data_IF_506228322572
#
_entry.id   IF_506228322572
#
_cell.length_a   1.000
_cell.length_b   1.000
_cell.length_c   1.000
_cell.angle_alpha   90.00
_cell.angle_beta   90.00
_cell.angle_gamma   90.00
#
_symmetry.space_group_name_H-M   'P 1'
#
loop_
_entity.id
_entity.type
_entity.pdbx_description
1 polymer ?
#
# COMPACT_ATOMS: atom_id res chain seq x y z
N UNK A 1 -16.23 -13.49 6.24
CA UNK A 1 -14.61 -13.76 6.44
C UNK A 1 -13.51 -13.13 7.16
N UNK A 2 -12.56 -14.10 6.64
CA UNK A 2 -11.39 -13.37 7.98
C UNK A 2 -10.61 -12.25 7.47
N UNK A 3 -9.98 -11.83 7.99
CA UNK A 3 -9.19 -10.49 7.39
C UNK A 3 -7.55 -11.59 7.47
N UNK A 4 -6.88 -11.30 6.56
CA UNK A 4 -5.43 -12.14 5.99
C UNK A 4 -4.54 -11.83 7.16
N UNK A 5 -3.70 -12.32 7.59
CA UNK A 5 -2.72 -12.29 8.94
C UNK A 5 -1.32 -12.32 8.39
N UNK A 6 -1.40 -12.47 7.07
CA UNK A 6 0.22 -12.43 6.09
C UNK A 6 0.08 -11.12 5.24
N UNK A 7 1.11 -9.73 5.51
CA UNK A 7 1.14 -8.86 4.64
C UNK A 7 2.19 -8.79 4.18
N UNK A 8 2.40 -8.31 2.74
CA UNK A 8 3.58 -7.69 2.41
C UNK A 8 3.46 -6.04 2.58
N UNK A 9 4.83 -5.28 2.91
CA UNK A 9 4.83 -4.00 2.51
C UNK A 9 5.45 -3.75 1.78
N UNK A 10 5.93 -3.17 0.66
CA UNK A 10 6.91 -2.55 -0.22
C UNK A 10 7.54 -1.44 0.07
N UNK A 11 8.71 -1.28 0.69
CA UNK A 11 9.61 -0.80 0.90
C UNK A 11 11.02 -0.35 0.37
N UNK A 12 11.50 -1.30 -0.70
CA UNK A 12 12.42 -1.16 -1.62
C UNK A 12 12.90 0.06 -2.73
N UNK A 13 11.81 1.16 -2.40
CA UNK A 13 11.82 2.53 -3.93
C UNK A 13 12.83 3.15 -3.00
N UNK A 14 13.57 3.43 -3.91
CA UNK A 14 15.01 4.52 -3.64
C UNK A 14 14.73 5.85 -3.01
N UNK A 15 13.17 6.34 -3.54
CA UNK A 15 12.45 7.31 -2.71
C UNK A 15 13.10 8.85 -3.12
N UNK A 16 13.77 8.76 -4.56
CA UNK A 16 14.48 10.28 -5.21
C UNK A 16 13.62 11.55 -5.22
N UNK A 17 12.19 11.60 -5.31
CA UNK A 17 11.71 12.56 -5.21
C UNK A 17 11.12 13.11 -3.64
N UNK A 18 11.79 12.37 -2.37
CA UNK A 18 11.85 12.36 -1.35
C UNK A 18 13.20 13.50 -0.88
N UNK A 19 14.21 13.71 -1.50
CA UNK A 19 15.60 14.63 -1.57
C UNK A 19 15.03 16.02 -0.77
N UNK A 20 16.24 16.44 -0.08
CA UNK A 20 17.00 15.55 0.51
C UNK A 20 16.28 14.72 1.45
N UNK A 21 15.26 14.49 2.26
CA UNK A 21 15.17 13.88 3.35
C UNK A 21 15.68 12.14 2.95
N UNK A 22 15.52 12.01 2.22
CA UNK A 22 16.75 10.69 1.63
C UNK A 22 17.55 10.74 1.03
N UNK A 23 18.61 11.44 1.85
CA UNK A 23 20.05 11.38 1.14
C UNK A 23 20.61 10.61 2.28
N UNK A 24 20.23 10.13 3.44
CA UNK A 24 20.81 9.52 4.35
C UNK A 24 20.38 8.13 4.92
N UNK A 25 18.99 8.24 4.49
CA UNK A 25 17.75 6.80 4.65
C UNK A 25 16.97 6.25 4.14
N UNK A 26 16.30 4.69 3.99
CA UNK A 26 15.51 4.75 3.07
C UNK A 26 13.98 5.92 3.49
N UNK A 27 13.46 5.59 2.17
CA UNK A 27 12.01 6.77 2.13
C UNK A 27 11.19 6.03 3.13
N UNK A 28 10.97 4.38 3.63
CA UNK A 28 10.36 3.93 4.77
C UNK A 28 10.71 4.35 6.31
N UNK A 29 12.38 4.98 6.30
CA UNK A 29 12.27 5.26 7.82
C UNK A 29 12.14 7.46 7.76
N UNK A 30 11.62 8.38 6.63
CA UNK A 30 11.21 9.40 6.53
C UNK A 30 9.97 9.51 7.65
N UNK A 31 9.75 10.87 8.61
CA UNK A 31 8.67 10.41 9.37
C UNK A 31 8.19 11.79 9.51
N UNK A 32 6.68 11.49 9.90
CA UNK A 32 5.54 11.90 9.54
C UNK A 32 4.57 12.07 10.86
N UNK A 33 4.49 13.27 11.43
CA UNK A 33 3.77 13.49 12.87
C UNK A 33 4.62 12.58 13.82
N UNK A 34 6.14 12.54 14.19
CA UNK A 34 7.12 11.63 14.69
C UNK A 34 6.96 10.12 14.19
N UNK A 35 6.43 9.83 13.64
CA UNK A 35 6.19 8.32 13.44
C UNK A 35 7.12 7.62 12.11
N UNK A 36 7.79 6.95 11.74
CA UNK A 36 8.38 6.34 10.04
C UNK A 36 7.11 6.12 9.37
N UNK A 37 6.95 6.60 8.00
CA UNK A 37 6.13 5.73 7.40
C UNK A 37 6.03 4.54 7.67
N UNK A 38 6.83 3.81 7.45
CA UNK A 38 6.64 2.42 7.54
C UNK A 38 5.58 1.64 8.93
N UNK A 39 6.61 2.27 10.01
CA UNK A 39 5.71 2.21 11.07
C UNK A 39 4.11 3.04 11.18
N UNK A 40 3.50 3.28 10.43
CA UNK A 40 2.14 4.39 9.85
C UNK A 40 1.41 2.51 9.45
N UNK A 41 2.51 1.92 8.46
CA UNK A 41 1.88 1.15 7.39
C UNK A 41 1.79 -0.26 8.64
N UNK A 42 2.67 -0.54 9.08
CA UNK A 42 2.93 -1.91 10.31
C UNK A 42 2.02 -1.60 11.73
N UNK A 43 1.70 -0.94 12.04
CA UNK A 43 0.54 -0.86 12.84
C UNK A 43 -1.11 -0.93 12.63
N UNK A 44 -1.46 -0.37 11.12
CA UNK A 44 -2.80 -0.28 10.81
C UNK A 44 -2.68 -1.50 10.41
N UNK A 45 -1.61 -2.79 9.68
CA UNK A 45 -1.61 -3.67 9.26
C UNK A 45 -1.95 -4.71 10.60
N UNK A 46 -1.28 -4.44 11.98
CA UNK A 46 -0.86 -5.13 12.65
C UNK A 46 -2.70 -4.80 13.79
N UNK A 47 -3.16 -3.84 13.61
CA UNK A 47 -4.45 -3.47 13.78
C UNK A 47 -5.80 -4.16 13.54
N UNK A 48 -5.80 -4.29 12.12
CA UNK A 48 -6.12 -5.38 11.01
C UNK A 48 -5.90 -6.89 11.28
N UNK A 49 -4.79 -7.13 12.04
CA UNK A 49 -4.91 -8.56 12.28
C UNK A 49 -4.02 -9.43 11.74
N UNK A 50 -3.02 -8.58 10.82
CA UNK A 50 -1.66 -9.26 10.29
C UNK A 50 -1.04 -9.36 11.58
N UNK A 51 -0.43 -10.70 11.63
CA UNK A 51 0.16 -11.55 12.69
C UNK A 51 2.01 -11.66 12.09
N UNK A 52 2.51 -11.39 10.84
CA UNK A 52 3.15 -11.76 10.11
C UNK A 52 3.16 -10.53 8.75
N UNK A 53 4.42 -9.72 8.78
CA UNK A 53 4.42 -8.65 7.84
C UNK A 53 6.33 -9.17 6.66
N UNK A 54 5.63 -9.30 5.64
CA UNK A 54 7.52 -9.81 4.67
C UNK A 54 7.43 -7.80 4.24
N UNK A 55 8.86 -7.71 4.56
CA UNK A 55 8.94 -6.33 3.98
C UNK A 55 10.15 -6.40 3.17
N UNK A 56 10.44 -5.87 2.10
CA UNK A 56 11.21 -6.16 0.91
C UNK A 56 12.18 -4.41 1.17
N UNK A 57 13.52 -5.10 1.26
CA UNK A 57 14.45 -3.80 1.49
C UNK A 57 15.71 -3.94 -0.10
N UNK A 58 15.78 -2.68 -0.05
CA UNK A 58 16.81 -2.54 -0.78
C UNK A 58 18.16 -1.10 -0.64
N UNK A 59 17.53 -0.14 -1.30
CA UNK A 59 18.36 1.36 -0.94
C UNK A 59 18.51 1.74 0.63
N UNK A 60 19.42 1.69 1.52
CA UNK A 60 19.68 1.58 2.43
C UNK A 60 19.09 0.71 3.36
N UNK A 61 18.68 -0.44 2.99
CA UNK A 61 18.19 -1.67 3.50
C UNK A 61 18.60 -2.24 4.89
N UNK A 62 20.30 -2.12 4.88
CA UNK A 62 20.37 -2.49 6.55
C UNK A 62 20.00 -1.30 7.60
N UNK A 63 19.71 0.26 7.36
CA UNK A 63 18.96 0.75 7.77
C UNK A 63 17.68 0.31 8.40
N UNK A 64 17.20 -0.13 7.31
CA UNK A 64 15.66 -0.77 7.30
C UNK A 64 15.46 -1.65 8.02
N UNK A 65 16.35 -2.61 7.93
CA UNK A 65 16.38 -4.26 8.70
C UNK A 65 16.69 -3.24 9.91
N UNK A 66 17.81 -3.14 10.43
CA UNK A 66 17.96 -2.66 11.82
C UNK A 66 17.21 -1.57 12.44
N UNK A 67 16.21 -0.85 12.06
CA UNK A 67 14.71 -0.08 12.70
C UNK A 67 13.52 -1.57 12.93
N UNK A 68 13.90 -2.44 11.76
CA UNK A 68 12.66 -3.52 11.85
C UNK A 68 12.82 -4.39 13.26
N UNK A 69 14.16 -4.83 13.14
CA UNK A 69 14.47 -5.58 14.23
C UNK A 69 14.22 -5.21 15.71
N UNK A 70 13.94 -3.97 15.78
CA UNK A 70 13.14 -3.63 17.09
C UNK A 70 11.53 -3.88 16.84
N UNK A 71 11.18 -4.41 16.52
CA UNK A 71 9.95 -4.42 16.44
C UNK A 71 9.38 -6.03 16.96
N UNK A 72 8.56 -6.02 17.88
CA UNK A 72 7.71 -6.94 18.66
C UNK A 72 6.70 -7.89 17.63
N UNK A 73 5.74 -6.65 17.68
CA UNK A 73 4.46 -7.41 16.62
C UNK A 73 4.74 -5.84 15.53
N UNK A 74 3.36 -6.80 14.04
CA UNK A 74 3.71 -8.01 13.59
C UNK A 74 5.45 -8.81 13.46
N UNK A 75 5.56 -10.01 13.50
CA UNK A 75 6.69 -10.60 12.79
C UNK A 75 7.39 -9.92 11.70
N UNK A 76 8.53 -9.68 11.36
CA UNK A 76 9.04 -8.81 10.29
C UNK A 76 9.86 -10.30 9.69
N UNK A 77 9.66 -10.44 8.33
CA UNK A 77 10.63 -11.01 7.34
C UNK A 77 11.25 -10.25 6.41
N UNK A 78 12.35 -10.26 6.06
CA UNK A 78 12.83 -9.60 5.13
C UNK A 78 12.73 -10.27 3.64
N UNK A 79 12.45 -9.42 2.68
CA UNK A 79 12.73 -9.96 1.32
C UNK A 79 14.08 -9.06 0.89
N UNK A 80 15.46 -9.50 0.65
CA UNK A 80 16.40 -8.92 0.49
C UNK A 80 16.34 -8.49 -0.80
N UNK A 81 16.08 -6.94 -1.32
CA UNK A 81 16.35 -6.69 -2.76
C UNK A 81 17.35 -5.97 -3.18
N UNK A 82 18.93 -6.12 -2.27
CA UNK A 82 19.63 -5.35 -2.00
C UNK A 82 20.16 -5.17 -3.65
N UNK A 83 20.22 -6.47 -4.07
CA UNK A 83 21.76 -6.77 -5.51
C UNK A 83 20.41 -6.34 -6.70
N UNK A 84 18.95 -6.05 -6.60
CA UNK A 84 18.26 -5.58 -7.74
C UNK A 84 16.70 -4.56 -7.37
N UNK A 85 17.01 -3.63 -7.70
CA UNK A 85 15.52 -3.50 -6.97
C UNK A 85 14.43 -3.79 -8.37
N UNK A 86 13.23 -4.34 -7.98
CA UNK A 86 12.15 -5.76 -8.83
C UNK A 86 10.97 -4.47 -9.05
N UNK A 87 10.64 -3.40 -8.73
CA UNK A 87 9.30 -2.58 -8.78
C UNK A 87 8.18 -3.75 -7.89
N UNK A 88 7.06 -3.16 -7.71
CA UNK A 88 6.17 -3.63 -7.05
C UNK A 88 5.63 -5.09 -7.14
N UNK A 89 5.81 -5.50 -8.39
CA UNK A 89 4.73 -6.58 -8.64
C UNK A 89 6.46 -7.96 -8.66
N UNK A 90 7.86 -7.32 -9.12
CA UNK A 90 8.16 -8.15 -8.93
C UNK A 90 9.12 -8.51 -7.43
N UNK A 91 8.96 -7.72 -6.57
CA UNK A 91 9.44 -7.70 -5.34
C UNK A 91 8.41 -8.86 -4.81
N UNK A 92 6.57 -8.48 -5.10
CA UNK A 92 6.06 -9.43 -4.78
C UNK A 92 6.07 -10.84 -4.82
N UNK A 93 6.46 -11.00 -6.19
CA UNK A 93 7.22 -12.29 -6.89
C UNK A 93 8.23 -13.11 -6.13
N UNK A 94 9.21 -11.99 -5.61
CA UNK A 94 10.67 -12.39 -4.87
C UNK A 94 10.15 -12.81 -3.52
N UNK A 95 8.80 -12.65 -2.96
CA UNK A 95 8.54 -12.63 -1.75
C UNK A 95 8.13 -13.79 -1.76
N UNK A 96 7.41 -13.94 -2.92
CA UNK A 96 6.55 -15.58 -2.59
C UNK A 96 6.95 -16.57 -1.58
N UNK A 97 8.21 -17.08 -1.71
CA UNK A 97 8.54 -18.00 -0.82
C UNK A 97 8.08 -17.95 0.73
N UNK A 98 7.92 -16.28 0.87
CA UNK A 98 8.14 -16.16 2.55
C UNK A 98 6.26 -15.78 2.91
N UNK A 99 5.13 -15.70 2.03
CA UNK A 99 4.23 -14.90 1.83
C UNK A 99 3.02 -16.66 2.19
N UNK A 100 3.24 -17.27 1.89
CA UNK A 100 2.31 -18.51 1.57
C UNK A 100 1.40 -18.55 0.46
N UNK A 101 0.19 -19.52 0.47
CA UNK A 101 -0.85 -19.37 -0.11
C UNK A 101 -2.10 -18.83 -0.30
N UNK A 102 -2.29 -17.99 1.07
CA UNK A 102 -3.18 -17.62 1.21
C UNK A 102 -3.19 -16.53 0.81
N UNK A 103 -4.36 -16.03 0.71
CA UNK A 103 -4.68 -14.16 0.81
C UNK A 103 -3.83 -13.40 1.56
N UNK A 104 -2.96 -11.80 0.91
CA UNK A 104 -2.14 -11.42 2.02
C UNK A 104 -2.86 -9.98 1.89
N UNK A 105 -2.25 -8.99 2.89
CA UNK A 105 -2.30 -7.57 2.27
C UNK A 105 -1.06 -7.26 2.16
N UNK A 106 -1.15 -6.27 0.53
CA UNK A 106 -0.21 -5.60 0.21
C UNK A 106 -0.06 -4.55 0.19
N UNK A 107 1.25 -3.38 0.51
CA UNK A 107 1.29 -2.42 0.66
C UNK A 107 2.23 -1.70 1.01
N UNK A 108 1.87 -0.17 0.01
CA UNK A 108 3.05 0.72 0.31
C UNK A 108 3.29 1.65 1.18
N UNK A 109 4.52 1.94 1.23
CA UNK A 109 4.48 2.86 2.63
C UNK A 109 3.99 4.31 2.97
N UNK A 110 4.04 4.49 1.50
CA UNK A 110 3.63 6.28 1.02
C UNK A 110 2.10 6.57 1.31
N UNK A 111 1.04 5.71 1.94
CA UNK A 111 0.46 6.04 2.19
C UNK A 111 -0.03 5.89 3.78
N UNK A 112 -0.49 7.69 4.19
CA UNK A 112 -0.91 7.35 5.64
C UNK A 112 -2.46 8.37 5.44
N UNK A 113 -3.22 8.05 6.81
CA UNK A 113 -4.50 8.46 6.12
C UNK A 113 -5.31 8.25 7.27
N UNK A 114 -6.40 9.71 7.66
CA UNK A 114 -7.47 9.83 8.57
C UNK A 114 -8.50 8.76 8.21
N UNK A 115 -8.49 8.12 9.49
CA UNK A 115 -9.58 7.15 9.31
C UNK A 115 -11.14 7.75 9.27
N UNK A 116 -12.09 6.93 8.78
CA UNK A 116 -13.37 7.46 8.56
C UNK A 116 -14.31 6.78 9.95
N UNK A 117 -15.43 6.38 9.99
CA UNK A 117 -16.41 6.05 10.94
C UNK A 117 -15.82 4.47 11.33
N UNK A 118 -15.49 3.74 9.65
CA UNK A 118 -15.39 2.53 9.80
C UNK A 118 -13.95 2.35 9.47
N UNK A 119 -12.62 1.67 10.05
CA UNK A 119 -10.87 1.61 9.48
C UNK A 119 -11.34 1.50 8.19
N UNK A 120 -10.20 2.02 7.70
CA UNK A 120 -9.84 2.00 6.14
C UNK A 120 -9.46 -0.16 5.80
N UNK A 121 -8.96 -0.70 6.42
CA UNK A 121 -8.53 -1.88 6.18
C UNK A 121 -9.63 -2.88 6.67
N UNK A 122 -10.75 -2.14 7.80
CA UNK A 122 -11.87 -3.13 7.87
C UNK A 122 -12.76 -2.95 6.72
N UNK A 123 -12.73 -1.74 6.26
CA UNK A 123 -13.52 -1.51 4.72
C UNK A 123 -12.97 -2.82 4.09
N UNK A 124 -12.11 -2.49 3.61
CA UNK A 124 -11.24 -3.71 2.40
C UNK A 124 -11.46 -5.16 2.37
N UNK A 125 -11.33 -5.46 4.23
CA UNK A 125 -11.60 -6.95 4.87
C UNK A 125 -12.92 -7.31 4.13
N UNK A 126 -14.11 -6.59 4.63
CA UNK A 126 -15.23 -6.89 4.63
C UNK A 126 -15.59 -6.59 2.79
N UNK A 127 -15.17 -5.95 1.96
CA UNK A 127 -15.15 -6.07 0.93
C UNK A 127 -14.76 -7.57 0.03
N UNK A 128 -13.41 -8.23 0.62
CA UNK A 128 -12.90 -9.07 0.01
C UNK A 128 -13.51 -10.64 -0.18
N UNK A 129 -13.98 -11.21 -1.40
CA UNK A 129 -14.90 -12.63 -1.23
C UNK A 129 -13.77 -13.31 -2.57
N UNK A 130 -13.01 -14.26 -1.82
CA UNK A 130 -12.23 -14.93 -2.60
C UNK A 130 -12.31 -16.03 -3.90
N UNK A 131 -13.78 -16.04 -3.66
CA UNK A 131 -14.50 -16.98 -4.65
C UNK A 131 -14.57 -15.77 -5.76
N UNK A 132 -14.51 -14.70 -5.96
CA UNK A 132 -14.93 -13.84 -7.45
C UNK A 132 -13.43 -12.96 -7.08
N UNK A 133 -12.75 -12.94 -6.20
CA UNK A 133 -11.46 -11.85 -6.27
C UNK A 133 -10.16 -12.41 -6.37
N UNK A 134 -9.27 -11.96 -7.25
CA UNK A 134 -7.87 -12.29 -7.08
C UNK A 134 -6.89 -11.01 -6.46
N UNK A 135 -7.60 -9.64 -6.55
CA UNK A 135 -7.57 -8.37 -6.19
C UNK A 135 -8.17 -7.75 -5.81
N UNK A 136 -8.40 -7.08 -4.56
CA UNK A 136 -9.16 -5.91 -3.62
C UNK A 136 -8.50 -4.76 -4.00
N UNK A 137 -8.53 -3.76 -4.27
CA UNK A 137 -7.54 -2.58 -4.14
C UNK A 137 -8.71 -1.58 -2.89
N UNK A 138 -7.73 -0.78 -2.52
CA UNK A 138 -8.07 0.23 -1.39
C UNK A 138 -8.57 1.28 -2.19
N UNK A 139 -9.47 2.61 -2.35
CA UNK A 139 -9.52 3.52 -2.88
C UNK A 139 -9.53 4.62 -2.18
N UNK A 140 -9.40 5.94 -2.60
CA UNK A 140 -9.84 6.89 -2.14
C UNK A 140 -10.67 7.78 -3.27
N UNK A 141 -12.10 8.38 -2.91
CA UNK A 141 -12.49 9.13 -3.61
C UNK A 141 -11.22 10.90 -3.68
N UNK A 142 -11.57 11.04 -4.71
CA UNK A 142 -10.56 12.25 -5.29
C UNK A 142 -10.61 13.56 -4.81
N UNK A 143 -11.81 13.84 -3.90
CA UNK A 143 -12.16 15.03 -3.15
C UNK A 143 -11.60 14.60 -2.05
N UNK A 144 -11.16 13.51 -1.92
CA UNK A 144 -10.69 12.99 -0.04
C UNK A 144 -9.06 12.64 -0.40
N UNK A 145 -8.09 13.05 -0.97
CA UNK A 145 -6.59 12.75 -1.41
C UNK A 145 -5.88 14.70 -1.12
N UNK A 146 -5.01 14.35 -0.77
CA UNK A 146 -3.83 15.09 -0.77
C UNK A 146 -2.41 14.47 -0.57
N UNK A 147 -1.61 15.47 -1.89
CA UNK A 147 -0.28 14.98 -1.94
C UNK A 147 0.08 14.12 -3.26
N UNK A 148 -1.39 14.15 -4.20
CA UNK A 148 -1.33 12.89 -5.31
C UNK A 148 -1.89 13.67 -6.24
N UNK A 149 -0.99 14.47 -7.16
CA UNK A 149 -1.06 15.25 -8.54
C UNK A 149 -2.06 14.19 -9.98
N UNK A 150 -2.16 13.17 -9.14
CA UNK A 150 -2.93 12.10 -10.72
C UNK A 150 -4.19 12.30 -10.66
N UNK A 151 -4.91 12.35 -12.34
CA UNK A 151 -6.04 12.60 -12.43
C UNK A 151 -7.20 11.69 -12.02
N UNK A 152 -6.92 10.53 -10.83
CA UNK A 152 -7.58 9.47 -10.46
C UNK A 152 -6.78 8.08 -11.48
N UNK A 153 -7.54 6.91 -10.66
CA UNK A 153 -6.73 5.72 -11.70
C UNK A 153 -8.38 5.01 -12.14
N UNK A 154 -9.19 4.73 -11.25
CA UNK A 154 -10.05 3.78 -11.63
C UNK A 154 -11.72 4.60 -11.29
N UNK A 155 -12.31 3.88 -12.36
CA UNK A 155 -13.95 3.55 -11.79
C UNK A 155 -14.14 2.50 -11.11
N UNK A 156 -15.16 2.83 -10.23
CA UNK A 156 -15.75 1.55 -9.65
C UNK A 156 -17.13 1.26 -9.56
N UNK A 157 -17.30 0.28 -10.27
CA UNK A 157 -18.70 -0.33 -10.85
C UNK A 157 -19.47 -0.93 -9.39
N UNK A 158 -21.03 -0.58 -9.80
CA UNK A 158 -21.76 -1.04 -8.80
C UNK A 158 -21.50 -2.24 -7.79
N UNK A 159 -20.99 -3.30 -8.81
CA UNK A 159 -21.00 -5.02 -8.09
C UNK A 159 -19.08 -5.09 -7.27
N UNK A 160 -18.68 -3.49 -7.91
CA UNK A 160 -17.39 -3.87 -6.78
C UNK A 160 -16.04 -4.05 -7.54
N UNK A 161 -16.56 -4.39 -9.25
CA UNK A 161 -15.57 -4.37 -10.20
C UNK A 161 -14.73 -2.97 -10.53
N UNK A 162 -13.43 -3.21 -10.81
CA UNK A 162 -12.29 -2.01 -11.21
C UNK A 162 -12.75 -1.77 -12.94
N UNK A 163 -12.74 -0.52 -13.57
CA UNK A 163 -12.26 -0.48 -14.98
C UNK A 163 -11.32 1.00 -14.46
N UNK A 164 -9.91 0.45 -15.02
CA UNK A 164 -9.02 1.56 -15.42
C UNK A 164 -9.32 2.81 -16.41
N UNK A 165 -9.21 4.00 -15.54
CA UNK A 165 -9.06 5.13 -16.20
C UNK A 165 -8.86 5.28 -17.70
N UNK A 166 -7.66 5.06 -18.08
CA UNK A 166 -7.36 4.44 -19.39
C UNK A 166 -7.42 6.00 -20.35
N UNK A 167 -8.00 6.04 -21.31
CA UNK A 167 -8.11 7.35 -22.44
C UNK A 167 -8.58 8.66 -21.27
N UNK A 168 -9.32 7.85 -20.65
CA UNK A 168 -9.85 9.21 -19.57
C UNK A 168 -9.39 10.28 -19.07
N UNK A 169 -9.98 11.94 -19.15
CA UNK A 169 -9.51 12.68 -18.49
C UNK A 169 -8.71 12.66 -16.75
N UNK A 170 -10.64 12.12 -16.40
CA UNK A 170 -10.10 11.49 -14.95
C UNK A 170 -10.90 10.26 -14.40
N UNK A 171 -11.10 10.19 -13.28
CA UNK A 171 -11.03 8.96 -12.43
C UNK A 171 -11.59 9.32 -11.51
N UNK A 172 -12.87 8.97 -10.84
CA UNK A 172 -13.43 9.39 -9.57
C UNK A 172 -12.34 8.98 -8.35
N UNK A 173 -11.67 7.90 -8.30
CA UNK A 173 -10.86 6.98 -7.32
C UNK A 173 -9.35 6.57 -7.97
N UNK A 174 -8.64 7.34 -6.66
CA UNK A 174 -7.09 6.97 -6.53
C UNK A 174 -7.19 5.72 -5.70
N UNK A 175 -5.94 5.11 -6.32
CA UNK A 175 -5.58 3.47 -5.54
C UNK A 175 -4.35 4.08 -4.32
N UNK A 176 -5.14 4.22 -2.86
CA UNK A 176 -3.86 4.02 -2.17
C UNK A 176 -2.77 3.53 -1.50
N UNK A 177 -2.55 2.60 -2.72
CA UNK A 177 -1.59 2.16 -2.45
C UNK A 177 -1.80 0.41 -1.17
N UNK A 178 -3.00 -0.12 -0.61
CA UNK A 178 -3.33 -0.64 -0.13
C UNK A 178 -4.11 -2.04 -1.30
N UNK A 179 -4.12 -3.17 -0.90
CA UNK A 179 -4.58 -3.90 -1.07
C UNK A 179 -5.11 -5.15 -0.64
N UNK A 180 -6.32 -6.19 -0.76
CA UNK A 180 -6.14 -7.85 -1.10
C UNK A 180 -5.78 -8.27 -1.71
N UNK A 181 -4.72 -9.65 -2.30
CA UNK A 181 -4.41 -9.68 -2.95
C UNK A 181 -4.26 -11.58 -2.91
N UNK A 182 -4.34 -12.50 -4.17
CA UNK A 182 -3.74 -13.64 -3.96
C UNK A 182 -2.37 -13.37 -4.09
N UNK A 183 -0.94 -14.58 -3.52
CA UNK A 183 -0.31 -14.06 -3.86
C UNK A 183 0.22 -15.00 -5.29
N UNK A 184 -0.62 -16.00 -6.06
CA UNK A 184 0.09 -16.76 -6.84
C UNK A 184 -0.04 -15.78 -8.25
N UNK A 185 -1.41 -14.77 -7.87
CA UNK A 185 -1.43 -13.61 -9.23
C UNK A 185 -0.36 -12.83 -9.68
N UNK A 186 0.63 -12.72 -9.17
CA UNK A 186 2.19 -12.79 -9.70
C UNK A 186 3.25 -13.14 -10.49
N UNK A 187 2.38 -15.17 -10.24
CA UNK A 187 3.49 -16.05 -10.41
C UNK A 187 3.52 -16.24 -12.13
N UNK A 188 2.85 -15.46 -12.67
CA UNK A 188 3.06 -15.80 -14.10
C UNK A 188 3.43 -14.26 -14.54
N UNK A 189 3.70 -13.73 -13.54
CA UNK A 189 4.99 -12.06 -14.07
C UNK A 189 6.11 -12.28 -14.26
N UNK A 190 7.04 -11.54 -15.19
CA UNK A 190 8.52 -11.59 -15.70
C UNK A 190 9.22 -12.04 -14.61
N UNK A 191 10.22 -12.73 -15.02
CA UNK A 191 11.40 -12.56 -14.41
C UNK A 191 12.49 -11.24 -13.90
N UNK A 192 12.14 -10.46 -13.24
CA UNK A 192 12.72 -9.63 -13.17
C UNK A 192 11.50 -7.93 -12.69
N UNK A 193 12.40 -6.78 -12.87
CA UNK A 193 11.44 -6.01 -12.62
C UNK A 193 10.20 -5.77 -13.41
N UNK A 194 9.11 -5.65 -11.96
CA UNK A 194 7.68 -5.70 -12.93
C UNK A 194 6.44 -5.11 -11.83
N UNK A 195 6.03 -4.01 -12.58
CA UNK A 195 4.85 -3.54 -11.97
C UNK A 195 3.22 -4.18 -11.45
N UNK A 196 2.91 -3.83 -10.19
CA UNK A 196 1.96 -4.95 -10.04
C UNK A 196 0.33 -4.25 -10.88
N UNK A 197 0.65 -3.04 -11.88
CA UNK A 197 -0.39 -2.85 -12.35
C UNK A 197 -0.50 -3.77 -13.80
N UNK A 198 0.66 -4.28 -14.33
CA UNK A 198 0.02 -5.24 -15.36
C UNK A 198 -0.43 -6.61 -14.74
N UNK A 199 -0.40 -6.71 -13.86
CA UNK A 199 -1.39 -8.05 -12.91
C UNK A 199 -2.36 -7.51 -12.70
N UNK A 200 -2.55 -6.49 -12.34
CA UNK A 200 -4.52 -5.88 -12.47
C UNK A 200 -4.46 -5.80 -13.67
N UNK A 201 -3.94 -5.36 -14.79
CA UNK A 201 -4.45 -5.52 -15.98
C UNK A 201 -5.01 -6.82 -17.00
N UNK A 202 -4.31 -7.86 -16.25
CA UNK A 202 -4.63 -8.97 -16.63
C UNK A 202 -6.27 -9.46 -15.75
N UNK A 203 -5.95 -9.44 -14.69
CA UNK A 203 -7.18 -9.82 -13.33
C UNK A 203 -8.37 -8.48 -14.01
N UNK A 204 -7.67 -7.82 -14.32
CA UNK A 204 -9.59 -6.81 -14.82
C UNK A 204 -10.07 -7.69 -16.26
N UNK A 205 -9.07 -7.79 -17.16
CA UNK A 205 -9.79 -8.53 -18.52
C UNK A 205 -10.19 -9.91 -18.11
N UNK A 206 -10.26 -10.48 -17.07
CA UNK A 206 -11.09 -11.71 -16.41
C UNK A 206 -12.25 -11.02 -15.23
N UNK A 207 -12.47 -10.20 -14.96
CA UNK A 207 -13.21 -9.97 -13.99
C UNK A 207 -13.00 -10.25 -12.49
N UNK A 208 -11.70 -10.27 -12.29
CA UNK A 208 -11.29 -10.52 -11.10
C UNK A 208 -10.38 -9.64 -10.47
N UNK A 209 -10.31 -8.15 -10.78
CA UNK A 209 -10.08 -7.37 -10.11
C UNK A 209 -11.14 -6.53 -9.75
N UNK A 210 -10.97 -6.17 -8.23
CA UNK A 210 -12.04 -5.55 -7.51
C UNK A 210 -11.68 -4.76 -6.72
N UNK A 211 -12.51 -3.01 -6.15
CA UNK A 211 -11.95 -2.49 -5.24
C UNK A 211 -13.13 -1.99 -4.25
N UNK A 212 -12.74 -0.98 -3.38
CA UNK A 212 -13.70 -0.61 -2.15
C UNK A 212 -13.13 1.18 -1.94
N UNK A 213 -14.29 2.07 -2.03
CA UNK A 213 -13.67 3.26 -1.50
C UNK A 213 -13.74 3.10 -0.08
N UNK A 214 -12.35 3.46 0.70
CA UNK A 214 -12.59 4.11 2.08
C UNK A 214 -13.34 5.20 2.40
N UNK A 215 -13.65 5.25 3.75
CA UNK A 215 -14.60 6.41 4.09
C UNK A 215 -13.52 7.37 4.81
N UNK A 216 -12.40 7.79 4.92
CA UNK A 216 -11.17 8.02 4.96
C UNK A 216 -10.49 9.26 4.83
N UNK A 217 -9.99 10.02 4.92
CA UNK A 217 -8.87 11.07 4.23
C UNK A 217 -7.54 10.60 4.02
N UNK A 218 -7.10 10.29 2.56
CA UNK A 218 -5.77 9.72 2.14
C UNK A 218 -5.05 11.03 1.77
N UNK A 219 -3.62 10.85 2.25
CA UNK A 219 -1.90 11.51 2.32
C UNK A 219 -1.36 10.83 2.02
N UNK A 220 -1.19 11.12 0.81
CA UNK A 220 -0.34 10.28 -0.35
C UNK A 220 1.48 11.09 -0.40
N UNK A 221 2.20 10.17 0.19
CA UNK A 221 3.92 10.93 0.97
C UNK A 221 5.01 10.70 -0.16
N UNK A 222 4.65 11.37 -1.22
CA UNK A 222 5.28 11.27 -2.76
C UNK A 222 7.25 12.01 -2.51
N UNK A 223 6.67 13.06 -1.98
CA UNK A 223 8.02 14.20 -1.94
C UNK A 223 8.14 15.03 -0.85
N UNK A 224 9.01 15.81 -0.71
CA UNK A 224 8.83 16.62 1.05
C UNK A 224 7.84 17.90 1.07
N UNK A 225 7.50 18.34 0.07
CA UNK A 225 6.17 19.08 0.14
C UNK A 225 4.76 18.56 0.75
N UNK A 226 4.81 17.42 0.12
CA UNK A 226 3.32 16.59 0.59
C UNK A 226 3.80 15.80 2.18
N UNK A 227 4.92 15.55 2.50
CA UNK A 227 5.09 15.00 3.16
C UNK A 227 4.79 16.04 4.94
N UNK A 228 5.30 17.59 4.42
CA UNK A 228 5.22 18.44 5.03
C UNK A 228 3.39 18.89 5.48
N UNK A 229 2.82 18.74 4.43
CA UNK A 229 1.53 18.74 4.45
C UNK A 229 0.23 17.86 5.50
N UNK A 230 0.95 16.82 5.02
CA UNK A 230 1.12 15.60 5.70
C UNK A 230 0.52 15.54 7.39
N UNK A 231 2.17 16.02 7.71
CA UNK A 231 2.36 16.84 8.92
C UNK A 231 1.62 17.51 9.52
N UNK A 232 1.08 18.49 8.35
CA UNK A 232 0.72 19.68 9.29
C UNK A 232 -0.72 19.12 9.47
N UNK A 233 -1.44 18.43 8.30
CA UNK A 233 -2.82 17.83 8.32
C UNK A 233 -2.94 17.00 9.50
N UNK A 234 -1.91 15.94 10.34
CA UNK A 234 -2.18 15.48 11.53
C UNK A 234 -2.15 15.95 13.10
N UNK A 235 -1.23 17.21 12.39
CA UNK A 235 -1.45 18.45 13.91
C UNK A 235 -2.77 18.56 14.04
N UNK A 236 -3.55 19.18 13.24
CA UNK A 236 -4.76 19.65 12.96
C UNK A 236 -5.99 18.82 13.22
N UNK A 237 -5.79 17.46 13.30
CA UNK A 237 -6.48 16.04 13.40
C UNK A 237 -6.96 16.09 15.04
N UNK A 238 -6.20 16.40 15.90
CA UNK A 238 -6.49 16.39 17.78
C UNK A 238 -7.48 17.24 17.20
N UNK A 239 -8.13 18.05 16.80
CA UNK A 239 -9.16 18.97 16.56
C UNK A 239 -10.62 18.80 15.71
N UNK A 240 -10.23 17.65 15.14
CA UNK A 240 -11.95 17.38 14.36
C UNK A 240 -12.38 16.47 14.61
N UNK A 241 -13.46 16.85 15.31
CA UNK A 241 -14.73 15.07 15.58
C UNK A 241 -15.74 15.78 14.40
N UNK A 242 -15.79 14.49 13.96
CA UNK A 242 -17.16 15.15 12.94
C UNK A 242 -18.38 15.18 13.27
N UNK A 243 -18.97 16.36 13.03
CA UNK A 243 -20.41 16.67 13.39
C UNK A 243 -21.35 15.46 12.84
#
# INVERSE_FOLDING_TARGET
>A
MTAPTTAMVLAAGVGSRMRPLTDDRPKALVEVGGKALIDHMLDRLADAGAERVVVNAHHFGERLIGHLERRAHPRIAISDERDRLLETGGGLKKARPLLGEAPIWAANIDSVWIEGAVPALTTLARAWDPARMDACLLLAPMDRVMGFDGPGDFFLEPDGRLRHRGPAPRAPYAYIGVQIIKPQAVDDGSEGPFSLFSTWMKLMAVDRLYGVAMDGFWMHVGDPVARDAAEARLKTQASWAPA
#
